data_IF_506314316686
#
_entry.id   IF_506314316686
#
_cell.length_a   1.000
_cell.length_b   1.000
_cell.length_c   1.000
_cell.angle_alpha   90.00
_cell.angle_beta   90.00
_cell.angle_gamma   90.00
#
_symmetry.space_group_name_H-M   'P 1'
#
loop_
_entity.id
_entity.type
_entity.pdbx_description
1 polymer ?
#
# COMPACT_ATOMS: atom_id res chain seq x y z
N UNK A 1 -17.05 -3.91 -11.05
CA UNK A 1 -17.43 -2.93 -9.66
C UNK A 1 -17.05 -2.14 -9.69
N UNK A 2 -17.93 -0.67 -9.71
CA UNK A 2 -17.85 0.79 -9.88
C UNK A 2 -17.15 0.81 -8.89
N UNK A 3 -16.24 1.76 -8.26
CA UNK A 3 -15.86 2.30 -7.62
C UNK A 3 -16.41 2.84 -6.59
N UNK A 4 -17.49 3.48 -7.47
CA UNK A 4 -18.81 4.15 -6.57
C UNK A 4 -19.51 2.94 -6.08
N UNK A 5 -19.98 3.03 -4.11
CA UNK A 5 -20.25 1.95 -4.11
C UNK A 5 -19.36 1.10 -3.19
N UNK A 6 -18.11 1.43 -3.00
CA UNK A 6 -16.78 0.34 -2.16
C UNK A 6 -17.29 0.56 -0.61
N UNK A 7 -17.46 0.06 -0.23
CA UNK A 7 -17.69 -0.37 1.25
C UNK A 7 -16.16 0.31 1.70
N UNK A 8 -16.23 1.10 3.02
CA UNK A 8 -14.81 1.32 3.38
C UNK A 8 -15.19 1.81 5.43
N UNK A 9 -14.05 1.42 6.06
CA UNK A 9 -13.93 1.36 7.00
C UNK A 9 -13.02 2.40 7.49
N UNK A 10 -13.53 3.11 8.52
CA UNK A 10 -12.72 4.61 9.44
C UNK A 10 -13.16 4.19 10.99
N UNK A 11 -11.88 3.79 10.80
CA UNK A 11 -11.44 3.63 12.56
C UNK A 11 -10.74 4.76 13.19
N UNK A 12 -11.50 5.77 14.01
CA UNK A 12 -10.60 7.05 14.77
C UNK A 12 -11.75 7.33 15.95
N UNK A 13 -10.86 7.41 17.18
CA UNK A 13 -11.63 7.93 18.28
C UNK A 13 -12.54 9.96 18.27
N UNK A 14 -11.90 10.31 17.43
CA UNK A 14 -12.83 11.53 17.49
C UNK A 14 -14.06 12.04 16.42
N UNK A 15 -15.35 11.92 17.02
CA UNK A 15 -16.52 11.96 16.92
C UNK A 15 -16.85 13.06 15.57
N UNK A 16 -15.88 13.90 15.34
CA UNK A 16 -15.57 15.10 14.77
C UNK A 16 -15.22 14.93 13.47
N UNK A 17 -13.87 14.27 13.83
CA UNK A 17 -13.28 13.75 12.34
C UNK A 17 -14.04 12.49 11.77
N UNK A 18 -14.60 11.67 12.50
CA UNK A 18 -15.49 10.70 11.81
C UNK A 18 -16.90 11.68 11.31
N UNK A 19 -17.57 11.98 11.46
CA UNK A 19 -18.50 12.38 10.90
C UNK A 19 -17.86 13.37 9.77
N UNK A 20 -16.73 13.90 9.63
CA UNK A 20 -16.58 14.97 8.20
C UNK A 20 -16.20 13.78 7.50
N UNK A 21 -15.18 12.74 7.61
CA UNK A 21 -14.83 11.94 7.02
C UNK A 21 -16.19 11.42 6.41
N UNK A 22 -16.67 10.61 6.80
CA UNK A 22 -17.77 9.88 6.53
C UNK A 22 -18.25 10.79 5.49
N UNK A 23 -19.06 12.41 6.03
CA UNK A 23 -19.93 12.92 5.18
C UNK A 23 -19.10 13.11 3.36
N UNK A 24 -17.99 13.70 3.86
CA UNK A 24 -17.17 13.95 2.75
C UNK A 24 -17.20 12.68 1.68
N UNK A 25 -16.63 11.50 2.13
CA UNK A 25 -16.63 10.05 1.38
C UNK A 25 -18.27 9.61 0.93
N UNK A 26 -18.57 9.97 1.29
CA UNK A 26 -20.41 9.42 0.96
C UNK A 26 -20.55 10.14 -0.26
N UNK A 27 -20.46 11.65 -0.19
CA UNK A 27 -20.78 12.50 -1.08
C UNK A 27 -19.89 11.88 -2.32
N UNK A 28 -18.82 11.25 -2.47
CA UNK A 28 -17.69 10.82 -3.61
C UNK A 28 -18.86 9.51 -3.88
N UNK A 29 -19.40 9.04 -3.16
CA UNK A 29 -20.07 7.74 -4.01
C UNK A 29 -19.62 6.44 -3.17
N UNK A 30 -18.92 6.64 -1.94
CA UNK A 30 -18.43 5.46 -1.38
C UNK A 30 -19.53 4.91 -0.22
N UNK A 31 -19.77 3.81 0.00
CA UNK A 31 -20.15 3.54 1.51
C UNK A 31 -19.48 3.16 2.56
N UNK A 32 -19.72 4.46 3.72
CA UNK A 32 -18.47 4.86 4.52
C UNK A 32 -19.44 4.18 6.36
N UNK A 33 -18.87 3.44 6.79
CA UNK A 33 -19.30 2.91 8.15
C UNK A 33 -17.69 3.19 9.17
N UNK A 34 -18.46 4.30 10.10
CA UNK A 34 -17.13 4.37 10.93
C UNK A 34 -17.21 4.14 12.58
N UNK A 35 -16.12 3.54 13.24
CA UNK A 35 -16.03 2.81 14.35
C UNK A 35 -15.09 3.77 15.28
N UNK A 36 -15.27 3.76 16.67
CA UNK A 36 -14.11 4.48 17.79
C UNK A 36 -13.41 3.82 18.11
N UNK A 37 -13.21 2.19 17.77
CA UNK A 37 -11.90 1.32 18.20
C UNK A 37 -11.67 0.14 17.47
N UNK A 38 -10.52 -0.84 17.61
CA UNK A 38 -9.76 -1.86 17.19
C UNK A 38 -11.71 -2.57 17.49
N UNK A 39 -12.04 -3.03 18.92
CA UNK A 39 -12.92 -4.22 18.95
C UNK A 39 -14.30 -3.67 18.18
N UNK A 40 -14.37 -2.56 18.06
CA UNK A 40 -15.80 -1.99 17.22
C UNK A 40 -15.58 -2.45 15.84
N UNK A 41 -14.02 -2.36 15.27
CA UNK A 41 -13.31 -2.61 14.48
C UNK A 41 -13.77 -4.13 13.73
N UNK A 42 -13.30 -4.68 14.59
CA UNK A 42 -13.19 -6.24 14.50
C UNK A 42 -14.58 -6.75 14.84
N UNK A 43 -15.78 -6.69 15.28
CA UNK A 43 -17.12 -6.77 15.44
C UNK A 43 -17.46 -6.31 14.30
N UNK A 44 -17.51 -5.18 13.35
CA UNK A 44 -17.84 -4.50 12.27
C UNK A 44 -17.35 -6.00 10.79
N UNK A 45 -15.86 -6.09 11.13
CA UNK A 45 -15.76 -7.06 10.07
C UNK A 45 -15.76 -8.39 10.37
N UNK A 46 -16.43 -9.05 11.58
CA UNK A 46 -17.47 -10.19 11.70
C UNK A 46 -18.49 -10.04 10.77
N UNK A 47 -19.08 -9.31 10.63
CA UNK A 47 -20.42 -8.84 9.63
C UNK A 47 -20.54 -8.24 8.61
N UNK A 48 -19.65 -7.77 8.06
CA UNK A 48 -19.57 -7.02 7.11
C UNK A 48 -18.52 -6.73 5.99
N UNK A 49 -18.74 -6.83 4.80
CA UNK A 49 -17.58 -7.02 3.89
C UNK A 49 -17.08 -5.50 3.76
N UNK A 50 -15.65 -5.05 3.73
CA UNK A 50 -15.07 -4.35 3.49
C UNK A 50 -13.72 -4.08 2.85
N UNK A 51 -13.38 -3.13 1.94
CA UNK A 51 -12.67 -3.10 0.85
C UNK A 51 -11.20 -2.54 1.17
N UNK A 52 -11.40 -1.23 2.13
CA UNK A 52 -10.30 -0.74 3.09
C UNK A 52 -10.72 -0.38 3.90
N UNK A 53 -10.11 0.17 4.71
CA UNK A 53 -9.74 0.52 6.59
C UNK A 53 -8.82 1.73 6.17
N UNK A 54 -9.49 2.70 6.64
CA UNK A 54 -8.59 3.88 7.31
C UNK A 54 -8.74 3.83 8.61
N UNK A 55 -7.37 3.81 9.23
CA UNK A 55 -7.03 3.62 10.61
C UNK A 55 -6.38 4.71 11.27
N UNK A 56 -7.58 5.26 12.38
CA UNK A 56 -6.19 6.44 13.44
C UNK A 56 -4.94 5.02 14.02
N UNK A 57 -3.73 5.67 14.35
CA UNK A 57 -2.95 5.26 15.66
C UNK A 57 -3.32 5.18 17.08
N UNK A 58 -3.57 6.20 17.35
CA UNK A 58 -4.19 6.86 18.35
C UNK A 58 -5.40 6.40 19.11
N UNK A 59 -5.48 5.20 18.90
CA UNK A 59 -6.91 4.68 19.35
C UNK A 59 -6.86 4.28 20.76
N UNK A 60 -8.13 5.06 21.60
CA UNK A 60 -7.81 4.26 22.96
C UNK A 60 -7.73 2.46 22.89
N UNK A 61 -6.84 2.00 24.05
CA UNK A 61 -6.82 0.27 24.24
C UNK A 61 -6.17 -0.23 23.25
N UNK A 62 -6.37 -0.40 22.32
CA UNK A 62 -5.14 -0.84 21.26
C UNK A 62 -4.65 -0.03 20.10
N UNK A 63 -3.23 -0.12 20.39
CA UNK A 63 -2.51 0.85 19.17
C UNK A 63 -2.30 0.71 17.81
N UNK A 64 -3.07 1.61 16.94
CA UNK A 64 -3.34 1.30 15.46
C UNK A 64 -1.97 0.54 14.58
N UNK A 65 -1.20 0.68 15.13
CA UNK A 65 -0.09 0.09 14.54
C UNK A 65 0.05 -1.58 14.92
N UNK A 66 -0.41 -2.37 16.23
CA UNK A 66 -0.82 -2.98 16.90
C UNK A 66 -1.88 -4.11 15.70
N UNK A 67 -2.95 -3.09 15.96
CA UNK A 67 -3.98 -3.45 15.03
C UNK A 67 -3.82 -3.68 12.94
N UNK A 68 -3.03 -2.71 13.02
CA UNK A 68 -2.68 -3.04 11.24
C UNK A 68 -1.71 -3.80 11.40
N UNK A 69 -1.06 -4.75 12.01
CA UNK A 69 -0.13 -5.59 12.05
C UNK A 69 -1.19 -7.02 12.03
N UNK A 70 -1.45 -7.18 12.88
CA UNK A 70 -2.54 -8.14 12.81
C UNK A 70 -3.55 -8.49 12.13
N UNK A 71 -4.27 -7.71 11.39
CA UNK A 71 -4.87 -7.39 10.40
C UNK A 71 -3.91 -8.11 9.39
N UNK A 72 -2.96 -7.35 8.83
CA UNK A 72 -2.14 -7.91 7.59
C UNK A 72 -1.44 -9.33 7.65
N UNK A 73 -1.60 -10.29 8.52
CA UNK A 73 -1.38 -11.75 8.94
C UNK A 73 -2.45 -12.35 8.52
N UNK A 74 -3.91 -11.39 8.81
CA UNK A 74 -5.12 -13.09 8.21
C UNK A 74 -5.91 -12.02 7.38
N UNK A 75 -5.62 -11.19 6.70
CA UNK A 75 -6.83 -10.24 5.91
C UNK A 75 -5.62 -9.36 4.55
N UNK A 76 -6.22 -9.43 3.65
CA UNK A 76 -5.30 -8.57 2.51
C UNK A 76 -6.22 -7.43 2.19
N UNK A 77 -7.09 -7.45 3.09
CA UNK A 77 -7.87 -5.64 2.86
C UNK A 77 -6.53 -4.96 3.44
N UNK A 78 -6.85 -3.98 2.20
CA UNK A 78 -5.83 -2.31 2.45
C UNK A 78 -5.72 -1.65 3.40
N UNK A 79 -5.04 -0.80 3.97
CA UNK A 79 -5.15 0.01 5.23
C UNK A 79 -4.28 1.05 4.96
N UNK A 80 -5.29 2.17 5.34
CA UNK A 80 -4.46 3.61 4.95
C UNK A 80 -4.68 4.07 6.44
N UNK A 81 -3.25 4.15 6.85
CA UNK A 81 -2.65 4.70 7.73
C UNK A 81 -3.24 6.22 7.89
N UNK A 82 -4.04 6.51 9.73
CA UNK A 82 -4.00 7.89 10.06
C UNK A 82 -3.19 8.71 10.94
N UNK A 83 -2.66 9.72 11.05
CA UNK A 83 -2.23 10.02 12.60
C UNK A 83 -1.71 11.57 12.47
N UNK A 84 -1.48 11.96 13.88
CA UNK A 84 -1.49 12.98 14.53
C UNK A 84 0.05 13.13 14.67
N UNK A 85 0.63 11.85 14.74
CA UNK A 85 2.70 12.14 14.51
C UNK A 85 3.03 12.56 13.66
N UNK A 86 3.39 13.31 12.90
CA UNK A 86 4.24 13.47 12.02
C UNK A 86 5.70 13.38 11.42
N UNK A 87 6.13 12.24 12.62
CA UNK A 87 7.37 11.80 12.66
C UNK A 87 7.73 11.11 11.42
N UNK A 88 9.10 11.15 10.82
CA UNK A 88 9.08 10.25 9.75
C UNK A 88 9.13 8.82 9.84
N UNK A 89 9.43 8.75 11.92
CA UNK A 89 9.54 7.28 12.04
C UNK A 89 8.00 6.68 12.31
N UNK A 90 7.32 7.10 12.46
CA UNK A 90 5.81 6.87 12.36
C UNK A 90 5.01 6.13 11.31
N UNK A 91 5.50 7.31 10.16
CA UNK A 91 5.04 7.10 8.90
C UNK A 91 6.28 5.54 8.28
N UNK A 92 7.50 5.71 8.78
CA UNK A 92 8.56 4.62 8.51
C UNK A 92 7.67 3.36 9.16
N UNK A 93 7.40 3.57 10.48
CA UNK A 93 6.61 1.97 11.16
C UNK A 93 5.44 1.63 10.47
N UNK A 94 4.68 2.80 10.42
CA UNK A 94 3.40 2.37 9.87
C UNK A 94 3.60 1.22 8.80
N UNK A 95 4.21 1.75 8.12
CA UNK A 95 4.36 1.17 6.40
C UNK A 95 5.41 -0.04 6.85
N UNK A 96 6.30 0.06 7.43
CA UNK A 96 7.01 -1.35 8.39
C UNK A 96 5.79 -2.26 8.72
N UNK A 97 4.69 -1.93 9.19
CA UNK A 97 3.49 -3.33 9.83
C UNK A 97 2.87 -3.45 8.46
N UNK A 98 3.01 -3.09 7.47
CA UNK A 98 2.02 -3.37 5.90
C UNK A 98 0.99 -2.52 5.41
N UNK A 99 0.86 -1.67 6.13
CA UNK A 99 -0.16 -0.13 5.72
C UNK A 99 -0.09 -0.35 4.35
N UNK A 100 -0.45 0.07 3.25
CA UNK A 100 -0.52 0.43 2.04
C UNK A 100 -0.38 1.74 1.60
N UNK A 101 -0.75 2.73 2.31
CA UNK A 101 -0.41 4.04 2.53
C UNK A 101 -0.39 5.23 3.83
N UNK A 102 -0.65 6.18 4.02
CA UNK A 102 -0.14 6.79 5.09
C UNK A 102 -0.26 8.09 4.80
N UNK A 103 -1.38 8.90 6.07
CA UNK A 103 -1.72 10.32 6.00
C UNK A 103 -1.58 10.50 6.93
N UNK A 104 -0.42 12.12 7.43
CA UNK A 104 -0.42 12.62 8.50
C UNK A 104 -1.62 13.63 8.88
N UNK A 105 -2.43 14.00 10.52
CA UNK A 105 -3.31 14.71 10.54
C UNK A 105 -2.54 16.07 11.10
N UNK A 106 -3.10 17.82 10.73
CA UNK A 106 -4.25 17.82 9.71
C UNK A 106 -4.39 17.59 8.21
N UNK A 107 -4.97 16.66 7.80
CA UNK A 107 -4.83 16.40 6.36
C UNK A 107 -6.20 17.34 5.67
N UNK A 108 -6.25 16.86 4.69
CA UNK A 108 -7.11 17.55 3.61
C UNK A 108 -8.20 16.63 3.12
N UNK A 109 -9.72 16.54 3.49
CA UNK A 109 -10.54 15.37 3.13
C UNK A 109 -9.75 14.84 1.26
N UNK A 110 -9.54 16.21 0.50
CA UNK A 110 -9.07 15.62 -1.08
C UNK A 110 -8.17 14.69 -1.25
N UNK A 111 -7.24 14.91 0.02
CA UNK A 111 -5.86 14.41 -0.12
C UNK A 111 -6.49 12.64 0.52
N UNK A 112 -7.52 12.42 1.67
CA UNK A 112 -7.55 11.13 2.05
C UNK A 112 -7.90 10.47 0.81
N UNK A 113 -9.33 11.42 0.37
CA UNK A 113 -10.04 10.70 -0.95
C UNK A 113 -9.06 10.38 -2.29
N UNK A 114 -8.13 10.79 -2.97
CA UNK A 114 -6.94 10.57 -3.38
C UNK A 114 -6.35 9.46 -3.41
N UNK A 115 -5.81 9.27 -2.05
CA UNK A 115 -5.40 8.30 -0.89
C UNK A 115 -6.18 7.18 -1.39
N UNK A 116 -7.53 7.15 -1.09
CA UNK A 116 -8.38 6.30 -0.96
C UNK A 116 -8.59 5.27 -2.68
N UNK A 117 -8.55 6.30 -3.57
CA UNK A 117 -9.09 6.22 -5.13
C UNK A 117 -8.22 5.05 -5.63
N UNK A 118 -6.50 5.67 -4.89
CA UNK A 118 -5.34 5.17 -5.59
C UNK A 118 -5.20 3.37 -4.99
N UNK A 119 -5.42 3.92 -4.05
CA UNK A 119 -5.43 2.33 -2.72
C UNK A 119 -6.54 1.21 -3.66
N UNK A 120 -7.63 1.29 -3.70
CA UNK A 120 -8.72 0.67 -4.12
C UNK A 120 -7.85 0.56 -5.72
N UNK A 121 -7.41 1.36 -6.47
CA UNK A 121 -7.23 1.15 -7.99
C UNK A 121 -6.41 -0.04 -7.76
N UNK A 122 -5.78 -0.09 -7.15
CA UNK A 122 -4.56 -0.97 -6.92
C UNK A 122 -4.71 -1.79 -6.94
N UNK A 123 -5.67 -2.35 -5.59
CA UNK A 123 -6.10 -3.63 -4.99
C UNK A 123 -7.60 -4.37 -6.37
N UNK A 124 -8.01 -3.75 -7.46
CA UNK A 124 -8.38 -4.20 -8.70
C UNK A 124 -7.72 -5.04 -9.61
N UNK A 125 -8.19 -6.36 -9.84
CA UNK A 125 -7.74 -7.15 -10.45
C UNK A 125 -7.99 -6.54 -11.86
N UNK A 126 -6.63 -6.05 -12.99
CA UNK A 126 -7.45 -5.50 -14.44
C UNK A 126 -6.99 -3.96 -14.29
N UNK A 127 -6.89 -3.40 -13.62
CA UNK A 127 -6.59 -2.37 -14.32
C UNK A 127 -5.34 -1.61 -14.35
N UNK A 128 -5.04 -1.86 -15.62
CA UNK A 128 -3.09 -1.02 -16.02
C UNK A 128 -2.82 -0.55 -14.99
N UNK A 129 -1.78 -0.63 -14.19
CA UNK A 129 -0.82 0.81 -13.57
C UNK A 129 -0.11 0.91 -14.96
N UNK A 130 -0.23 2.42 -15.49
CA UNK A 130 -0.01 3.17 -16.74
C UNK A 130 1.73 2.62 -16.72
N UNK A 131 1.34 2.16 -18.05
CA UNK A 131 3.04 1.26 -18.47
C UNK A 131 2.49 -0.38 -19.08
N UNK A 132 1.47 -0.36 -19.67
CA UNK A 132 1.50 -1.59 -20.86
C UNK A 132 1.52 -2.66 -20.82
N UNK A 133 1.71 -3.49 -19.43
CA UNK A 133 2.41 -5.17 -19.52
C UNK A 133 1.08 -5.49 -19.44
N UNK A 134 0.17 -6.29 -20.51
CA UNK A 134 -0.74 -7.16 -20.66
C UNK A 134 0.09 -8.29 -20.08
N UNK A 135 1.26 -9.00 -20.36
CA UNK A 135 1.69 -10.34 -20.80
C UNK A 135 2.47 -10.76 -18.90
N UNK A 136 2.83 -11.63 -19.25
CA UNK A 136 3.04 -12.14 -17.84
C UNK A 136 4.82 -11.96 -17.46
N UNK A 137 5.39 -11.43 -16.66
CA UNK A 137 6.73 -11.66 -16.75
C UNK A 137 7.64 -12.18 -16.00
N UNK A 138 8.75 -13.23 -16.35
CA UNK A 138 9.24 -13.59 -15.56
C UNK A 138 10.57 -13.32 -15.29
N UNK A 139 10.85 -13.86 -14.12
CA UNK A 139 12.16 -13.33 -13.60
C UNK A 139 13.20 -14.85 -12.00
N UNK A 140 13.86 -15.02 -12.70
CA UNK A 140 14.38 -16.34 -11.81
C UNK A 140 13.31 -17.22 -11.84
N UNK A 141 12.48 -17.96 -10.52
CA UNK A 141 12.07 -18.61 -10.08
C UNK A 141 10.29 -18.02 -10.15
N UNK A 142 10.00 -16.55 -10.52
CA UNK A 142 8.93 -15.70 -10.27
C UNK A 142 8.22 -15.71 -11.77
N UNK A 143 7.24 -15.85 -11.48
CA UNK A 143 6.21 -14.95 -12.76
C UNK A 143 5.61 -13.81 -11.83
N UNK A 144 5.29 -12.79 -12.65
CA UNK A 144 4.50 -11.89 -12.50
C UNK A 144 3.14 -11.75 -12.76
N UNK A 145 2.32 -11.66 -13.06
CA UNK A 145 0.83 -11.70 -13.61
C UNK A 145 0.09 -10.14 -13.41
N UNK A 146 0.46 -8.81 -14.03
CA UNK A 146 -0.38 -7.47 -13.72
C UNK A 146 -1.57 -7.94 -13.61
N UNK A 147 -2.34 -8.61 -14.68
CA UNK A 147 -3.64 -8.56 -15.06
C UNK A 147 -4.45 -9.24 -13.87
N UNK A 148 -3.56 -10.16 -13.21
CA UNK A 148 -3.87 -11.10 -11.76
C UNK A 148 -3.74 -10.17 -10.55
N UNK A 149 -3.15 -9.40 -10.69
CA UNK A 149 -2.45 -8.50 -9.46
C UNK A 149 -1.56 -9.61 -9.14
N UNK A 150 -0.64 -10.56 -9.12
CA UNK A 150 -0.15 -11.58 -8.51
C UNK A 150 0.72 -11.83 -9.13
N UNK A 151 2.02 -12.59 -7.87
CA UNK A 151 3.04 -12.49 -7.94
C UNK A 151 3.06 -14.43 -7.79
N UNK A 152 3.82 -15.52 -8.40
CA UNK A 152 4.14 -16.78 -7.96
C UNK A 152 5.52 -16.97 -7.78
N UNK A 153 6.01 -17.91 -7.02
CA UNK A 153 6.88 -18.89 -7.08
C UNK A 153 6.80 -20.15 -7.33
N UNK A 154 7.93 -20.66 -8.75
CA UNK A 154 7.76 -21.86 -8.71
C UNK A 154 6.14 -22.11 -8.74
N UNK A 155 5.18 -21.37 -9.34
CA UNK A 155 3.73 -21.73 -9.24
C UNK A 155 2.58 -21.48 -8.19
N UNK A 156 3.53 -21.12 -6.60
CA UNK A 156 2.64 -20.77 -5.39
C UNK A 156 2.95 -19.49 -5.53
N UNK A 157 1.39 -19.16 -4.74
CA UNK A 157 1.13 -17.45 -4.96
C UNK A 157 2.23 -16.74 -3.47
N UNK A 158 2.73 -16.13 -3.91
CA UNK A 158 3.62 -14.89 -3.29
C UNK A 158 3.12 -13.62 -2.13
N UNK A 159 2.51 -13.83 -0.91
CA UNK A 159 1.53 -12.17 -0.54
C UNK A 159 2.48 -11.69 -0.49
N UNK A 160 2.11 -10.06 -1.35
CA UNK A 160 2.36 -9.35 -1.71
C UNK A 160 0.94 -8.23 -1.16
N UNK A 161 1.63 -7.15 -0.52
CA UNK A 161 0.91 -6.01 -0.62
C UNK A 161 0.64 -5.23 -1.68
N UNK A 162 -0.79 -4.58 -1.57
CA UNK A 162 -0.79 -3.79 -2.82
C UNK A 162 0.39 -2.98 -3.12
N UNK A 163 1.14 -2.30 -2.25
CA UNK A 163 1.90 -0.91 -2.50
C UNK A 163 2.98 -2.21 -2.75
N UNK A 164 3.54 -3.24 -2.41
CA UNK A 164 4.86 -3.96 -2.84
C UNK A 164 4.28 -4.45 -4.31
N UNK A 165 3.19 -5.19 -4.81
CA UNK A 165 2.99 -5.36 -5.84
C UNK A 165 3.22 -4.31 -6.91
N UNK A 166 2.85 -2.95 -6.51
CA UNK A 166 3.02 -1.43 -7.32
C UNK A 166 4.15 -1.34 -8.04
N UNK A 167 5.26 -1.28 -6.53
CA UNK A 167 6.56 -0.73 -6.97
C UNK A 167 7.27 -2.41 -7.27
N UNK A 168 7.24 -3.59 -7.42
CA UNK A 168 7.11 -4.04 -8.40
C UNK A 168 7.25 -4.41 -9.46
N UNK A 169 5.66 -4.09 -10.12
CA UNK A 169 5.59 -3.78 -11.09
C UNK A 169 5.95 -2.53 -12.18
N UNK A 170 5.88 -1.50 -11.51
CA UNK A 170 7.05 -0.61 -12.00
C UNK A 170 8.79 -0.77 -12.34
N UNK A 171 8.79 -1.75 -11.16
CA UNK A 171 10.47 -1.55 -11.51
C UNK A 171 10.90 -2.80 -12.43
N UNK A 172 9.84 -3.90 -12.90
CA UNK A 172 9.77 -4.68 -13.94
C UNK A 172 9.31 -4.11 -15.11
N UNK A 173 8.48 -3.14 -14.72
CA UNK A 173 8.27 -2.72 -16.29
C UNK A 173 9.51 -1.73 -16.73
N UNK A 174 10.80 -1.56 -16.02
CA UNK A 174 11.54 -0.89 -16.07
C UNK A 174 13.07 -1.48 -16.25
N UNK A 175 12.66 -2.82 -16.92
CA UNK A 175 14.32 -3.58 -16.72
C UNK A 175 15.56 -2.43 -17.08
N UNK A 176 16.80 -3.53 -15.60
CA UNK A 176 18.05 -2.83 -16.69
C UNK A 176 18.30 -1.27 -16.30
N UNK A 177 17.30 -0.34 -15.80
CA UNK A 177 17.01 1.56 -15.71
C UNK A 177 17.45 1.36 -14.52
N UNK A 178 17.93 2.45 -14.61
CA UNK A 178 17.50 3.22 -13.00
C UNK A 178 16.70 4.10 -12.53
N UNK A 179 15.67 3.98 -11.83
CA UNK A 179 14.68 4.60 -11.60
C UNK A 179 14.99 5.30 -10.11
N UNK A 180 14.86 6.63 -9.90
CA UNK A 180 15.20 7.76 -8.89
C UNK A 180 14.68 7.55 -7.89
N UNK A 181 14.19 7.66 -6.60
CA UNK A 181 12.92 7.18 -5.57
C UNK A 181 12.02 8.56 -6.18
N UNK A 182 12.49 9.18 -6.38
CA UNK A 182 11.33 10.65 -6.69
C UNK A 182 10.34 9.87 -7.82
N UNK A 183 11.08 9.35 -8.93
CA UNK A 183 10.30 9.20 -9.77
C UNK A 183 9.54 8.11 -9.65
N UNK A 184 9.90 7.02 -9.01
CA UNK A 184 9.18 5.99 -8.53
C UNK A 184 7.93 6.14 -7.32
N UNK A 185 8.21 7.15 -7.10
CA UNK A 185 7.15 7.72 -6.28
C UNK A 185 6.26 8.38 -7.22
N UNK A 186 6.02 9.24 -8.19
CA UNK A 186 5.54 9.88 -9.05
C UNK A 186 4.64 8.88 -9.95
N UNK A 187 5.78 7.74 -10.01
CA UNK A 187 4.73 6.50 -10.81
C UNK A 187 4.16 5.34 -10.09
N UNK A 188 4.16 5.62 -8.46
CA UNK A 188 3.20 5.18 -7.76
C UNK A 188 1.91 6.13 -7.25
N UNK A 189 2.10 6.97 -7.12
CA UNK A 189 1.37 8.35 -6.24
C UNK A 189 0.14 9.09 -7.63
N UNK A 190 1.21 9.31 -8.71
CA UNK A 190 -0.09 10.16 -9.95
C UNK A 190 0.47 11.60 -9.72
N UNK A 191 1.58 12.09 -9.36
CA UNK A 191 1.76 13.28 -9.16
C UNK A 191 1.34 14.14 -7.79
N UNK A 192 1.41 13.62 -6.66
CA UNK A 192 1.52 14.93 -5.39
C UNK A 192 2.75 14.81 -4.76
N UNK A 193 3.74 15.39 -4.68
CA UNK A 193 5.07 15.08 -4.14
C UNK A 193 5.01 15.72 -2.44
N UNK A 194 5.45 14.56 -1.04
CA UNK A 194 6.03 15.07 -0.36
C UNK A 194 7.39 14.66 -0.73
N UNK A 195 8.00 16.18 -0.54
CA UNK A 195 9.63 16.11 -0.54
C UNK A 195 10.83 14.84 0.21
N UNK A 196 9.99 14.51 1.46
CA UNK A 196 10.82 13.13 2.02
C UNK A 196 10.08 11.65 2.45
N UNK A 197 9.92 11.37 1.26
CA UNK A 197 9.08 9.81 1.27
C UNK A 197 10.57 8.88 0.76
N UNK A 198 10.64 8.46 2.46
CA UNK A 198 11.01 7.38 2.47
C UNK A 198 11.01 5.95 2.35
N UNK A 199 9.35 6.35 2.42
CA UNK A 199 8.48 5.13 1.93
C UNK A 199 8.81 3.94 1.26
N UNK A 200 9.55 4.26 0.08
CA UNK A 200 10.38 3.53 -1.07
C UNK A 200 11.34 2.68 -0.58
N UNK A 201 12.15 2.44 0.30
CA UNK A 201 12.88 2.40 0.73
C UNK A 201 12.45 0.95 1.77
N UNK A 202 11.39 1.64 2.58
CA UNK A 202 11.33 0.63 3.87
C UNK A 202 10.54 -0.73 2.42
N UNK A 203 9.77 -0.33 1.38
CA UNK A 203 8.86 -0.89 0.66
C UNK A 203 9.88 -1.75 -0.47
N UNK A 204 11.04 -0.96 -0.88
CA UNK A 204 12.00 -2.00 -1.31
C UNK A 204 12.75 -3.03 -0.26
N UNK A 205 12.89 -2.73 1.10
CA UNK A 205 13.29 -3.95 1.67
C UNK A 205 12.74 -4.77 1.99
N UNK A 206 10.65 -4.35 2.31
CA UNK A 206 10.10 -5.65 2.39
C UNK A 206 9.98 -6.63 0.95
N UNK A 207 10.02 -6.22 -0.18
CA UNK A 207 9.98 -6.77 -1.05
C UNK A 207 10.84 -7.68 -1.36
N UNK A 208 12.53 -7.15 -0.98
CA UNK A 208 13.78 -7.98 -0.90
C UNK A 208 13.32 -8.71 -0.19
N UNK A 209 12.98 -8.99 0.94
CA UNK A 209 12.58 -10.05 1.83
C UNK A 209 11.70 -11.58 1.43
N UNK A 210 10.96 -10.77 0.27
CA UNK A 210 10.23 -11.84 -0.43
C UNK A 210 10.40 -12.22 -1.63
N UNK A 211 11.47 -11.68 -2.50
CA UNK A 211 11.93 -12.07 -3.89
C UNK A 211 13.27 -12.25 -3.89
N UNK A 212 14.40 -11.98 -2.84
CA UNK A 212 15.72 -12.15 -3.05
C UNK A 212 16.14 -13.25 -1.96
N UNK A 213 17.25 -14.19 -2.81
CA UNK A 213 17.80 -15.32 -1.84
C UNK A 213 18.45 -14.78 -0.92
N UNK A 214 19.36 -13.31 -0.54
CA UNK A 214 19.81 -13.02 0.23
C UNK A 214 19.04 -11.11 0.28
N UNK A 215 18.23 -10.86 1.17
CA UNK A 215 18.17 -9.37 1.17
C UNK A 215 19.17 -8.58 1.21
N UNK A 216 20.46 -9.24 1.89
CA UNK A 216 21.51 -8.37 2.18
C UNK A 216 22.27 -8.40 1.20
N UNK A 217 22.02 -9.06 0.37
CA UNK A 217 22.64 -8.92 -1.13
C UNK A 217 21.93 -9.42 -2.03
N UNK A 218 21.20 -8.41 -2.99
CA UNK A 218 19.88 -8.46 -3.39
C UNK A 218 20.65 -8.57 -5.22
N UNK A 219 19.74 -9.59 -5.50
CA UNK A 219 20.12 -9.47 -7.20
C UNK A 219 18.95 -9.26 -7.93
N UNK A 220 17.87 -9.15 -7.55
CA UNK A 220 16.89 -8.54 -8.35
C UNK A 220 16.70 -6.97 -8.60
N UNK A 221 16.59 -6.55 -7.45
CA UNK A 221 16.38 -5.19 -6.92
C UNK A 221 17.49 -4.57 -6.42
N UNK A 222 18.71 -4.03 -7.30
CA UNK A 222 19.86 -3.01 -6.78
C UNK A 222 19.59 -1.79 -6.18
N UNK A 223 20.02 -1.75 -4.89
CA UNK A 223 20.65 -0.29 -4.59
C UNK A 223 22.13 0.20 -5.89
N UNK A 224 21.44 1.21 -6.44
CA UNK A 224 22.22 2.07 -7.35
C UNK A 224 22.99 3.24 -6.34
N UNK A 225 23.51 3.28 -5.75
CA UNK A 225 24.09 4.17 -4.18
C UNK A 225 23.84 6.19 -5.15
N UNK A 226 23.18 6.96 -3.92
CA UNK A 226 22.74 8.43 -4.39
C UNK A 226 22.21 8.55 -6.01
N UNK A 227 21.96 7.18 -6.64
CA UNK A 227 20.85 7.41 -7.89
C UNK A 227 19.73 6.61 -7.62
N UNK A 228 19.27 5.54 -6.68
CA UNK A 228 18.26 4.83 -6.93
C UNK A 228 17.45 3.54 -6.99
N UNK A 229 16.65 2.64 -7.16
CA UNK A 229 16.92 1.50 -7.87
C UNK A 229 16.92 0.63 -9.23
N UNK A 230 17.19 -0.14 -9.69
CA UNK A 230 17.67 -1.08 -10.81
C UNK A 230 17.06 -2.28 -10.59
N UNK A 231 15.79 -2.71 -11.13
CA UNK A 231 15.27 -4.04 -11.54
C UNK A 231 16.77 -5.03 -12.61
N UNK A 232 16.99 -6.45 -12.20
CA UNK A 232 17.46 -6.94 -12.74
C UNK A 232 17.20 -8.00 -12.98
N UNK A 233 16.39 -8.37 -14.11
CA UNK A 233 15.65 -9.95 -14.12
C UNK A 233 16.54 -11.14 -14.40
N UNK A 234 17.67 -10.63 -14.66
CA UNK A 234 18.26 -12.11 -14.59
C UNK A 234 19.53 -12.04 -14.12
N UNK A 235 18.98 -11.60 -12.77
CA UNK A 235 20.15 -11.90 -11.63
C UNK A 235 21.21 -11.47 -11.53
N UNK A 236 22.07 -12.31 -11.24
CA UNK A 236 23.80 -11.83 -11.12
C UNK A 236 24.15 -12.26 -12.43
N UNK A 237 24.23 -11.33 -13.68
CA UNK A 237 25.15 -11.53 -14.67
C UNK A 237 26.81 -11.22 -14.25
#
# INVERSE_FOLDING_TARGET
MELESANLLVVDDDPELRELTQAYLEQQGFNVACVESGEAMDAHLQAHSVVLIVLDLMLPGEHGLSIAQRLKKHSAIPIIIVSAQGEDVDRIVGLEVGADDYLAKPFNPRELLARVRAVLRRAQPGVPVNGGMAASVEFGEFALEPSAHRLSKNGETVPLTSGEFDLLSILVSHPNKVLDRDRILDLLTGAERSPFDRSIDVRVTRLRAKIEPDPANPVYIRTIWGKGYMFCPAGNG
#
